data_IF_192271912024
#
_entry.id   IF_192271912024
#
_cell.length_a   1.000
_cell.length_b   1.000
_cell.length_c   1.000
_cell.angle_alpha   90.00
_cell.angle_beta   90.00
_cell.angle_gamma   90.00
#
_symmetry.space_group_name_H-M   'P 1'
#
loop_
_entity.id
_entity.type
_entity.pdbx_description
1 polymer ?
#
# COMPACT_ATOMS: atom_id res chain seq x y z
N UNK A 1 -7.17 -14.50 -7.11
CA UNK A 1 -7.33 -13.77 -6.48
C UNK A 1 -9.20 -14.36 -6.53
N UNK A 2 -9.84 -14.16 -5.59
CA UNK A 2 -10.83 -14.66 -4.61
C UNK A 2 -11.81 -13.47 -4.99
N UNK A 3 -13.69 -13.55 -5.50
CA UNK A 3 -14.15 -12.52 -5.48
C UNK A 3 -15.19 -12.92 -4.45
N UNK A 4 -15.48 -13.49 -3.67
CA UNK A 4 -16.55 -13.70 -2.51
C UNK A 4 -15.58 -14.14 -1.12
N UNK A 5 -15.94 -13.04 -0.29
CA UNK A 5 -15.63 -13.11 1.21
C UNK A 5 -15.80 -14.58 1.78
N UNK A 6 -14.85 -14.82 2.40
CA UNK A 6 -15.18 -16.26 3.62
C UNK A 6 -14.11 -15.74 4.48
N UNK A 7 -14.90 -16.29 5.71
CA UNK A 7 -14.17 -16.32 6.81
C UNK A 7 -12.52 -16.26 7.44
N UNK A 8 -12.25 -16.84 6.76
CA UNK A 8 -10.96 -16.64 6.45
C UNK A 8 -10.40 -15.72 5.95
N UNK A 9 -10.83 -14.82 5.31
CA UNK A 9 -10.15 -13.81 4.53
C UNK A 9 -10.43 -12.91 5.48
N UNK A 10 -11.66 -12.40 6.38
CA UNK A 10 -11.85 -11.91 7.56
C UNK A 10 -11.00 -11.74 8.33
N UNK A 11 -10.48 -12.95 9.16
CA UNK A 11 -9.45 -13.17 9.82
C UNK A 11 -8.00 -12.97 9.53
N UNK A 12 -7.72 -13.10 8.06
CA UNK A 12 -6.50 -12.60 7.63
C UNK A 12 -6.92 -11.12 7.52
N UNK A 13 -7.67 -10.55 7.06
CA UNK A 13 -7.40 -9.11 6.97
C UNK A 13 -7.31 -8.16 8.24
N UNK A 14 -8.06 -8.73 9.30
CA UNK A 14 -8.10 -8.68 10.32
C UNK A 14 -6.37 -8.76 11.25
N UNK A 15 -5.37 -9.65 10.79
CA UNK A 15 -4.26 -9.78 11.29
C UNK A 15 -3.32 -8.64 10.20
N UNK A 16 -3.81 -8.88 8.78
CA UNK A 16 -2.86 -7.69 7.99
C UNK A 16 -2.98 -6.32 8.36
N UNK A 17 -4.22 -6.27 9.09
CA UNK A 17 -4.89 -4.61 9.34
C UNK A 17 -3.59 -4.36 10.91
N UNK A 18 -3.60 -5.32 11.74
CA UNK A 18 -3.21 -5.21 13.27
C UNK A 18 -1.38 -5.04 12.87
N UNK A 19 -0.95 -5.71 11.53
CA UNK A 19 0.36 -5.45 11.32
C UNK A 19 0.56 -4.57 10.51
N UNK A 20 -0.41 -4.16 10.05
CA UNK A 20 -0.18 -2.47 8.93
C UNK A 20 -0.25 -1.48 10.22
N UNK A 21 -0.59 -1.38 11.21
CA UNK A 21 -0.94 -0.22 12.30
C UNK A 21 0.17 -0.41 13.00
N UNK A 22 0.47 -1.74 13.67
CA UNK A 22 2.09 -1.84 14.53
C UNK A 22 3.25 -1.33 13.70
N UNK A 23 3.20 -1.70 12.46
CA UNK A 23 4.54 -1.40 11.63
C UNK A 23 5.12 -0.54 11.82
N UNK A 24 4.34 1.53 11.46
CA UNK A 24 4.61 2.40 11.97
C UNK A 24 4.37 2.67 13.04
N UNK A 25 3.91 2.46 14.21
CA UNK A 25 4.08 2.86 15.70
C UNK A 25 5.57 1.73 16.16
N UNK A 26 6.11 1.29 15.77
CA UNK A 26 7.34 0.21 15.73
C UNK A 26 8.53 0.94 15.40
N UNK A 27 8.44 1.29 13.99
CA UNK A 27 9.48 2.16 13.13
C UNK A 27 9.02 3.43 13.07
N UNK A 28 9.51 4.11 14.27
CA UNK A 28 9.55 5.31 14.48
C UNK A 28 10.52 6.26 14.33
N UNK A 29 11.97 6.13 13.70
CA UNK A 29 13.01 6.54 13.02
C UNK A 29 13.75 5.89 11.95
N UNK A 30 14.92 6.93 11.65
CA UNK A 30 15.81 6.19 10.88
C UNK A 30 16.70 4.97 11.33
N UNK A 31 16.85 3.73 10.92
CA UNK A 31 17.32 4.16 9.13
C UNK A 31 15.58 3.05 8.90
N UNK A 32 14.36 3.13 9.48
CA UNK A 32 12.97 2.21 8.83
C UNK A 32 12.32 3.29 8.55
N UNK A 33 12.28 4.53 9.28
CA UNK A 33 11.29 5.52 8.63
C UNK A 33 12.25 7.18 8.38
N UNK A 34 11.53 7.44 7.20
CA UNK A 34 12.12 8.74 6.92
C UNK A 34 11.16 9.93 6.98
N UNK A 35 10.98 11.27 7.20
CA UNK A 35 10.27 12.55 7.11
C UNK A 35 11.24 13.17 6.63
N UNK A 36 10.15 14.00 5.61
CA UNK A 36 10.69 15.46 4.90
C UNK A 36 8.75 15.83 4.95
N UNK A 37 8.99 17.13 5.70
CA UNK A 37 7.83 17.84 5.60
C UNK A 37 6.77 17.18 5.74
N UNK A 38 5.17 16.98 5.33
CA UNK A 38 4.87 16.16 4.79
C UNK A 38 4.61 14.62 4.66
N UNK A 39 5.47 14.37 3.65
CA UNK A 39 6.26 13.13 3.48
C UNK A 39 6.40 12.96 4.65
N UNK A 40 5.96 10.81 4.36
CA UNK A 40 7.02 10.61 5.87
C UNK A 40 6.65 8.51 4.93
N UNK A 41 7.59 7.80 4.98
CA UNK A 41 7.60 6.67 4.51
C UNK A 41 8.43 6.16 5.37
N UNK A 42 7.80 4.91 6.01
CA UNK A 42 8.08 3.93 6.68
C UNK A 42 8.27 2.74 6.22
N UNK A 43 9.50 1.81 6.13
CA UNK A 43 9.66 0.35 5.37
C UNK A 43 8.71 -0.44 5.99
N UNK A 44 8.17 -1.36 5.17
CA UNK A 44 6.89 -2.14 5.31
C UNK A 44 5.83 -1.80 5.47
N UNK A 45 5.23 -0.23 5.48
CA UNK A 45 3.59 -0.01 5.99
C UNK A 45 3.20 -0.43 4.62
N UNK A 46 3.55 -0.73 3.59
CA UNK A 46 2.38 -1.02 2.40
C UNK A 46 2.42 -2.81 2.64
N UNK A 47 2.91 -3.42 2.94
CA UNK A 47 3.30 -4.89 2.85
C UNK A 47 1.93 -5.45 3.11
N UNK A 48 1.56 -5.10 4.51
CA UNK A 48 -0.35 -5.69 4.79
C UNK A 48 -1.00 -5.47 3.85
N UNK A 49 -1.02 -3.84 3.10
CA UNK A 49 -2.53 -4.07 1.85
C UNK A 49 -1.93 -4.58 0.89
N UNK A 50 -0.45 -4.67 0.39
CA UNK A 50 -0.10 -5.55 -0.89
C UNK A 50 -0.29 -6.69 -0.68
N UNK A 51 0.09 -7.44 0.22
CA UNK A 51 -0.39 -9.11 0.99
C UNK A 51 -1.50 -8.98 0.27
N UNK A 52 -2.27 -8.01 1.22
CA UNK A 52 -4.23 -8.38 0.99
C UNK A 52 -4.77 -8.15 -0.68
N UNK A 53 -3.85 -7.50 -0.87
CA UNK A 53 -4.09 -7.44 -3.18
C UNK A 53 -3.81 -9.19 -3.39
N UNK A 54 -2.93 -10.06 -3.18
CA UNK A 54 -2.75 -10.97 -3.36
C UNK A 54 -4.14 -11.88 -2.95
N UNK A 55 -4.57 -11.90 -2.34
CA UNK A 55 -5.69 -12.89 -1.87
C UNK A 55 -7.19 -12.71 -2.29
N UNK A 56 -7.49 -11.33 -2.11
CA UNK A 56 -8.67 -10.98 -3.10
C UNK A 56 -9.04 -9.52 -2.52
N UNK A 57 -10.15 -8.83 -3.82
CA UNK A 57 -10.60 -7.04 -3.80
C UNK A 57 -10.94 -7.30 -2.19
N UNK A 58 -11.73 -8.02 -1.77
CA UNK A 58 -12.12 -7.79 -0.34
C UNK A 58 -11.21 -7.49 0.60
N UNK A 59 -10.02 -8.49 0.61
CA UNK A 59 -9.00 -8.58 1.73
C UNK A 59 -8.22 -7.48 1.58
N UNK A 60 -8.30 -6.42 0.37
CA UNK A 60 -7.55 -5.79 -0.30
C UNK A 60 -8.45 -4.75 0.13
N UNK A 61 -9.17 -4.25 0.31
CA UNK A 61 -10.44 -2.94 1.03
C UNK A 61 -10.47 -3.12 2.22
N UNK A 62 -10.65 -4.13 2.54
CA UNK A 62 -11.34 -4.62 4.22
C UNK A 62 -9.67 -3.93 4.88
N UNK A 63 -8.57 -4.39 4.55
CA UNK A 63 -7.06 -3.93 4.89
C UNK A 63 -6.38 -2.83 5.24
N UNK A 64 -7.09 -1.93 3.66
CA UNK A 64 -6.19 -0.47 3.47
C UNK A 64 -7.28 0.36 4.44
N UNK A 65 -9.15 -0.14 4.28
CA UNK A 65 -10.01 1.22 5.16
C UNK A 65 -9.17 0.86 6.68
N UNK A 66 -9.14 -0.47 7.07
CA UNK A 66 -9.03 -0.64 8.69
C UNK A 66 -7.33 -0.14 8.63
N UNK A 67 -6.41 -0.16 8.10
CA UNK A 67 -5.40 0.20 8.19
C UNK A 67 -5.13 2.02 8.54
N UNK A 68 -5.90 2.52 7.61
CA UNK A 68 -6.40 3.85 7.58
C UNK A 68 -7.10 4.50 8.12
N UNK A 69 -8.49 3.67 9.21
CA UNK A 69 -8.83 3.97 10.51
C UNK A 69 -7.67 4.02 11.36
N UNK A 70 -7.08 2.84 11.46
CA UNK A 70 -5.25 2.74 12.59
C UNK A 70 -4.95 4.29 12.29
N UNK A 71 -4.42 4.87 11.29
CA UNK A 71 -3.61 6.21 11.03
C UNK A 71 -4.30 7.45 12.17
N UNK A 72 -5.72 7.36 11.33
CA UNK A 72 -6.07 8.38 12.37
C UNK A 72 -5.80 8.42 13.76
N UNK A 73 -6.10 7.69 14.25
CA UNK A 73 -5.50 7.54 15.78
C UNK A 73 -3.77 7.42 16.02
N UNK A 74 -2.92 7.14 14.83
CA UNK A 74 -1.36 7.17 15.61
C UNK A 74 -0.71 7.98 14.39
N UNK A 75 -0.84 8.94 13.58
CA UNK A 75 -0.44 9.40 12.98
C UNK A 75 -1.28 10.75 12.53
N UNK A 76 -0.48 11.77 11.95
CA UNK A 76 -1.12 13.33 12.04
C UNK A 76 -2.04 13.36 10.16
N UNK A 77 -3.03 14.30 10.99
CA UNK A 77 -4.05 14.25 9.73
C UNK A 77 -3.94 13.64 8.44
N UNK A 78 -2.77 14.40 7.63
CA UNK A 78 -2.22 14.62 6.60
C UNK A 78 -1.93 12.89 5.80
N UNK A 79 -0.93 12.33 6.81
CA UNK A 79 -0.66 11.31 7.00
C UNK A 79 -1.73 9.94 6.55
N UNK A 80 -2.79 10.05 7.85
CA UNK A 80 -3.59 9.46 7.62
C UNK A 80 -4.74 9.51 6.21
N UNK A 81 -4.40 10.68 5.93
CA UNK A 81 -5.67 11.00 4.43
C UNK A 81 -4.76 10.19 3.39
N UNK A 82 -3.90 10.28 3.56
CA UNK A 82 -2.52 9.68 2.46
C UNK A 82 -3.19 8.14 1.84
N UNK A 83 -3.00 7.60 3.64
CA UNK A 83 -3.44 5.97 3.94
C UNK A 83 -4.47 6.03 3.85
N UNK A 84 -5.55 6.99 3.42
CA UNK A 84 -7.32 6.28 2.62
C UNK A 84 -6.92 6.66 1.89
N UNK A 85 -5.91 6.95 0.41
CA UNK A 85 -5.66 7.25 -0.70
C UNK A 85 -5.40 5.21 -0.96
N UNK A 86 -4.63 4.63 -0.20
CA UNK A 86 -4.40 3.36 -0.72
C UNK A 86 -5.26 2.49 -1.33
N UNK A 87 -6.43 2.77 -0.55
CA UNK A 87 -8.15 1.88 -1.05
C UNK A 87 -7.82 1.63 -2.54
N UNK A 88 -7.04 3.33 -3.27
CA UNK A 88 -7.45 3.03 -4.81
C UNK A 88 -6.40 2.19 -5.68
N UNK A 89 -5.17 2.42 -5.15
CA UNK A 89 -4.44 1.86 -5.24
C UNK A 89 -4.52 -0.30 -4.82
N UNK A 90 -4.90 -0.43 -3.69
CA UNK A 90 -5.05 -1.69 -3.43
C UNK A 90 -6.60 -2.98 -4.20
N UNK A 91 -7.41 -1.55 -4.48
CA UNK A 91 -8.09 -2.10 -5.32
C UNK A 91 -7.96 -2.06 -6.85
N UNK A 92 -7.63 -1.69 -7.17
CA UNK A 92 -6.71 -1.44 -8.53
C UNK A 92 -5.88 -2.83 -8.62
N UNK A 93 -5.51 -3.06 -7.97
CA UNK A 93 -4.14 -4.24 -7.80
C UNK A 93 -4.73 -5.32 -7.35
N UNK A 94 -5.59 -5.57 -6.54
CA UNK A 94 -6.35 -6.96 -6.70
C UNK A 94 -7.21 -7.14 -7.65
N UNK A 95 -7.45 -5.96 -9.11
CA UNK A 95 -8.63 -6.56 -9.98
C UNK A 95 -7.15 -7.11 -10.91
N UNK A 96 -6.13 -6.25 -11.03
CA UNK A 96 -5.37 -6.31 -11.99
C UNK A 96 -4.60 -7.72 -11.99
N UNK A 97 -4.56 -8.30 -10.58
CA UNK A 97 -4.23 -9.96 -10.29
C UNK A 97 -5.24 -11.04 -10.71
N UNK A 98 -6.45 -10.56 -10.45
CA UNK A 98 -7.20 -11.49 -10.62
C UNK A 98 -7.74 -11.66 -12.59
N UNK A 99 -7.25 -10.56 -12.94
CA UNK A 99 -7.78 -10.81 -13.86
C UNK A 99 -5.84 -11.40 -14.88
N UNK A 100 -5.12 -11.74 -14.21
CA UNK A 100 -4.14 -12.62 -14.64
C UNK A 100 -3.09 -12.03 -14.97
N UNK A 101 -3.36 -10.50 -14.71
CA UNK A 101 -1.84 -9.65 -14.92
C UNK A 101 -0.67 -10.10 -13.81
N UNK A 102 1.06 -10.04 -14.49
CA UNK A 102 2.09 -10.59 -13.22
C UNK A 102 2.12 -9.51 -12.48
N UNK A 103 2.90 -10.10 -11.67
CA UNK A 103 3.34 -9.28 -10.77
C UNK A 103 4.27 -8.00 -11.34
N UNK A 104 5.15 -7.60 -11.70
CA UNK A 104 5.72 -6.64 -12.23
C UNK A 104 4.89 -6.02 -12.59
N UNK A 105 4.27 -6.04 -13.77
CA UNK A 105 2.89 -4.39 -14.59
C UNK A 105 1.73 -4.80 -13.13
N UNK A 106 1.63 -5.18 -12.19
CA UNK A 106 0.75 -4.51 -11.27
C UNK A 106 1.44 -3.86 -10.12
N UNK A 107 3.12 -3.59 -9.88
CA UNK A 107 3.79 -3.59 -9.00
C UNK A 107 3.71 -1.83 -9.10
N UNK A 108 4.41 -2.22 -10.65
CA UNK A 108 4.69 -0.34 -11.31
C UNK A 108 3.56 0.40 -11.62
N UNK A 109 2.02 -0.60 -11.85
CA UNK A 109 1.15 0.45 -12.21
C UNK A 109 0.54 1.03 -10.45
N UNK A 110 -0.06 -0.21 -9.94
CA UNK A 110 -0.14 0.97 -8.76
C UNK A 110 0.29 1.48 -7.95
N UNK A 111 2.04 1.32 -8.33
CA UNK A 111 3.05 2.33 -7.39
C UNK A 111 3.30 3.99 -8.32
N UNK A 112 2.60 3.54 -9.14
CA UNK A 112 2.74 4.71 -10.16
C UNK A 112 0.78 5.83 -9.62
N UNK A 113 -0.04 5.11 -9.35
CA UNK A 113 -1.24 5.51 -8.94
C UNK A 113 -1.39 5.29 -7.44
N UNK A 114 -0.33 4.99 -6.32
CA UNK A 114 -0.75 5.32 -5.21
C UNK A 114 0.38 6.70 -4.84
N UNK A 115 1.48 7.17 -5.67
CA UNK A 115 2.43 7.80 -6.10
C UNK A 115 1.52 9.10 -5.95
N UNK A 116 0.58 9.16 -7.43
CA UNK A 116 -0.15 10.27 -7.63
C UNK A 116 -0.79 10.38 -6.67
N UNK A 117 -1.92 9.84 -6.23
CA UNK A 117 -3.19 10.06 -4.98
C UNK A 117 -2.66 10.42 -3.44
N UNK A 118 -1.36 10.18 -3.18
CA UNK A 118 -0.44 10.67 -2.37
C UNK A 118 -0.12 12.10 -2.59
N UNK A 119 0.48 12.40 -4.13
CA UNK A 119 1.04 13.76 -4.24
C UNK A 119 -0.36 14.67 -4.32
N UNK A 120 -1.38 14.40 -4.66
CA UNK A 120 -2.48 15.05 -4.96
C UNK A 120 -3.21 15.30 -3.45
N UNK A 121 -2.96 14.53 -2.05
CA UNK A 121 -3.20 14.72 -0.92
C UNK A 121 -2.40 15.70 -0.31
N UNK A 122 -1.10 15.81 -0.71
CA UNK A 122 -0.32 16.82 0.26
C UNK A 122 -0.92 18.34 -0.76
N UNK A 123 -0.96 17.94 -1.87
CA UNK A 123 -1.37 19.28 -2.81
C UNK A 123 -2.49 20.03 -2.42
N UNK A 124 -3.34 19.11 -1.96
CA UNK A 124 -4.99 19.51 -1.03
C UNK A 124 -4.55 20.09 0.07
N UNK A 125 -4.00 19.45 1.29
CA UNK A 125 -3.77 19.72 2.08
C UNK A 125 -2.80 21.68 2.30
N UNK A 126 -1.92 21.68 1.00
CA UNK A 126 -1.06 23.66 1.11
C UNK A 126 -2.14 24.28 0.79
N UNK A 127 -3.15 23.49 -0.37
CA UNK A 127 -4.51 24.59 -1.09
C UNK A 127 -5.48 24.78 0.14
N UNK A 128 -5.70 24.19 1.07
CA UNK A 128 -6.85 24.65 2.18
C UNK A 128 -5.85 25.57 3.59
N UNK A 129 -4.34 25.23 3.21
CA UNK A 129 -3.45 26.11 4.40
C UNK A 129 -3.25 24.75 5.88
N UNK A 130 -4.17 23.65 5.54
CA UNK A 130 -3.94 22.68 6.61
C UNK A 130 -2.33 21.97 6.86
N UNK A 131 -1.38 22.36 6.05
CA UNK A 131 0.01 21.96 6.19
C UNK A 131 0.94 23.52 5.72
N UNK A 132 1.86 23.18 6.42
CA UNK A 132 2.88 24.40 5.76
C UNK A 132 4.55 23.73 5.85
N UNK A 133 4.99 23.91 4.86
CA UNK A 133 6.65 23.38 4.91
C UNK A 133 7.16 24.93 4.82
N UNK A 134 8.43 24.93 5.93
CA UNK A 134 8.73 26.42 6.09
C UNK A 134 10.31 26.45 4.58
N UNK A 135 10.31 25.06 4.55
CA UNK A 135 11.86 24.77 4.04
C UNK A 135 11.76 24.56 2.11
N UNK A 136 10.34 24.29 1.42
CA UNK A 136 10.23 24.00 0.53
C UNK A 136 8.80 24.36 -0.32
N UNK A 137 8.74 24.64 -1.36
CA UNK A 137 7.22 25.33 -2.33
C UNK A 137 6.39 24.17 -2.02
N UNK A 138 5.46 24.32 -1.96
CA UNK A 138 3.85 23.29 -1.91
C UNK A 138 4.58 22.26 -2.89
N UNK A 139 4.68 23.24 -4.70
CA UNK A 139 4.70 21.60 -5.49
C UNK A 139 5.76 21.39 -5.10
N UNK A 140 7.31 21.71 -4.63
CA UNK A 140 8.18 20.85 -4.49
C UNK A 140 7.88 19.75 -3.94
N UNK A 141 7.05 20.40 -2.51
CA UNK A 141 6.85 18.91 -1.62
C UNK A 141 5.98 17.80 -2.09
N UNK A 142 4.85 18.39 -3.43
CA UNK A 142 4.06 17.39 -4.23
C UNK A 142 4.81 16.43 -4.90
N UNK A 143 6.18 16.75 -5.22
CA UNK A 143 7.27 16.07 -5.98
C UNK A 143 7.71 15.31 -5.22
N UNK A 144 8.28 15.00 -4.08
CA UNK A 144 8.98 14.82 -3.42
C UNK A 144 8.29 13.82 -2.74
N UNK A 145 7.10 14.06 -2.87
CA UNK A 145 6.10 13.14 -2.41
C UNK A 145 5.39 11.89 -2.82
N UNK A 146 5.55 12.57 -4.17
CA UNK A 146 5.71 11.46 -5.68
C UNK A 146 6.50 10.30 -5.92
N UNK A 147 7.88 11.38 -5.89
CA UNK A 147 8.92 9.80 -6.34
C UNK A 147 9.28 9.64 -5.02
N UNK A 148 9.08 10.01 -3.59
CA UNK A 148 9.56 9.28 -2.46
C UNK A 148 8.43 7.83 -2.56
N UNK A 149 7.06 8.20 -2.84
CA UNK A 149 5.99 7.27 -2.43
C UNK A 149 6.29 6.35 -3.49
N UNK A 150 6.72 6.57 -4.56
CA UNK A 150 6.98 5.76 -5.84
C UNK A 150 7.84 4.53 -5.23
N UNK A 151 9.39 5.33 -5.26
CA UNK A 151 10.26 4.62 -4.56
C UNK A 151 9.58 3.64 -3.40
N UNK A 152 9.07 3.87 -2.79
CA UNK A 152 9.42 3.39 -1.46
C UNK A 152 8.04 2.69 -1.68
N UNK A 153 7.12 2.43 -2.56
CA UNK A 153 5.82 1.92 -2.83
C UNK A 153 6.83 0.33 -3.63
N UNK A 154 7.75 0.44 -4.50
CA UNK A 154 8.43 -0.79 -4.96
C UNK A 154 9.07 -1.00 -4.31
N UNK A 155 9.81 -0.76 -3.09
CA UNK A 155 10.57 -1.39 -2.02
C UNK A 155 9.62 -2.32 -1.27
N UNK A 156 8.64 -1.74 -0.67
CA UNK A 156 7.54 -2.44 0.16
C UNK A 156 6.76 -3.71 -0.73
N UNK A 157 6.39 -3.05 -2.11
CA UNK A 157 5.97 -4.98 -3.17
C UNK A 157 6.99 -5.67 -3.28
N UNK A 158 8.40 -5.24 -3.25
CA UNK A 158 9.42 -6.39 -3.51
C UNK A 158 9.21 -7.60 -2.58
N UNK A 159 9.14 -7.11 -0.81
CA UNK A 159 9.17 -7.30 0.25
C UNK A 159 8.11 -8.20 0.48
N UNK A 160 6.87 -7.70 -0.32
CA UNK A 160 5.74 -7.85 -0.07
C UNK A 160 5.57 -9.23 -1.30
N UNK A 161 5.89 -9.23 -2.10
CA UNK A 161 6.17 -10.36 -2.96
C UNK A 161 6.98 -11.76 -2.44
N UNK A 162 8.17 -11.35 -1.89
CA UNK A 162 9.20 -12.54 -1.20
C UNK A 162 7.98 -13.15 -0.26
N UNK A 163 7.75 -12.31 1.02
CA UNK A 163 6.76 -12.69 2.41
C UNK A 163 5.45 -13.34 1.38
N UNK A 164 4.84 -13.01 0.48
CA UNK A 164 3.42 -13.45 -0.14
C UNK A 164 3.65 -14.55 -1.07
N UNK A 165 5.40 -15.04 -1.43
CA UNK A 165 5.47 -16.07 -1.93
C UNK A 165 5.69 -17.52 -0.91
N UNK A 166 6.02 -16.64 0.34
CA UNK A 166 6.27 -17.92 1.37
C UNK A 166 5.16 -18.36 1.71
N UNK A 167 4.41 -17.21 1.75
CA UNK A 167 2.95 -17.74 2.67
C UNK A 167 1.67 -18.47 1.48
N UNK A 168 2.31 -17.96 0.32
CA UNK A 168 1.58 -18.95 -1.14
C UNK A 168 2.43 -20.58 -0.90
N UNK A 169 3.36 -20.35 -0.87
CA UNK A 169 3.99 -22.25 -0.64
C UNK A 169 3.41 -23.39 0.86
N UNK A 170 3.52 -22.03 1.70
CA UNK A 170 2.98 -22.56 2.73
C UNK A 170 1.19 -22.88 2.87
N UNK A 171 0.37 -22.68 2.03
CA UNK A 171 -0.95 -22.81 1.57
C UNK A 171 -1.46 -21.39 2.11
N UNK A 172 -1.33 -20.96 2.43
CA UNK A 172 -2.13 -19.92 3.58
C UNK A 172 -2.92 -18.82 2.78
N UNK A 173 -2.20 -18.31 1.80
CA UNK A 173 -2.85 -17.65 0.92
C UNK A 173 -2.97 -18.40 -0.56
N UNK A 174 -3.29 -17.36 -2.11
CA UNK A 174 -3.62 -18.30 -3.11
C UNK A 174 -2.27 -18.13 -4.06
N UNK A 175 -2.54 -18.59 -5.47
CA UNK A 175 -0.80 -19.26 -5.90
C UNK A 175 -0.57 -17.68 -6.08
N UNK A 176 0.64 -17.12 -6.34
CA UNK A 176 0.75 -15.99 -6.56
C UNK A 176 0.95 -16.18 -8.28
N UNK A 177 0.53 -14.69 -9.20
CA UNK A 177 0.61 -14.95 -10.40
C UNK A 177 2.46 -14.99 -10.69
N UNK A 178 2.80 -15.33 -11.90
CA UNK A 178 4.37 -14.92 -12.71
C UNK A 178 4.72 -13.57 -12.49
N UNK A 179 6.55 -13.46 -11.92
CA UNK A 179 6.74 -12.45 -12.23
C UNK A 179 6.81 -11.49 -12.87
N UNK A 180 6.93 -12.11 -14.25
CA UNK A 180 7.13 -11.97 -15.96
C UNK A 180 5.93 -13.05 -16.42
N UNK A 181 5.56 -12.26 -17.96
CA UNK A 181 4.95 -12.76 -19.24
C UNK A 181 3.28 -12.90 -18.59
N UNK A 182 2.86 -13.64 -19.00
CA UNK A 182 1.10 -14.36 -18.65
C UNK A 182 1.08 -15.32 -17.91
N UNK A 183 -0.33 -15.70 -17.10
CA UNK A 183 -0.23 -16.93 -16.61
C UNK A 183 -0.36 -17.61 -17.82
N UNK A 184 0.01 -18.68 -17.79
CA UNK A 184 -0.76 -20.05 -18.43
C UNK A 184 -1.80 -20.59 -17.97
N UNK A 185 -2.84 -20.21 -18.87
CA UNK A 185 -3.90 -20.79 -18.17
C UNK A 185 -3.65 -22.33 -18.49
N UNK A 186 -3.66 -23.57 -17.32
CA UNK A 186 -3.92 -24.85 -17.35
C UNK A 186 -5.48 -24.92 -18.69
N UNK A 187 -5.15 -25.77 -19.54
CA UNK A 187 -6.09 -26.00 -20.49
C UNK A 187 -6.86 -27.27 -20.00
#
# INVERSE_FOLDING_TARGET
VRTKLKTKDLVISALLIAIGILIPMIFTGPPFRIVVGPYSATLMAHVPVIIAMFISPWTAVFTAVGTTIGFFFTAPLVVAVRAASHIVFAIMGAYMLKKGMNLTVTGLATGVVHAVFEGIVVLIFFAVGASTSSSYSNLAMMWITIGGTFAHHIVDYVIAVIVGSALSRAHMIPSLPPIWGKKQLAK
#
